data_IF_197195698469
#
_entry.id   IF_197195698469
#
_cell.length_a   1.000
_cell.length_b   1.000
_cell.length_c   1.000
_cell.angle_alpha   90.00
_cell.angle_beta   90.00
_cell.angle_gamma   90.00
#
_symmetry.space_group_name_H-M   'P 1'
#
loop_
_entity.id
_entity.type
_entity.pdbx_description
1 polymer ?
#
# COMPACT_ATOMS: atom_id res chain seq x y z
N UNK A 1 -19.53 -11.51 13.30
CA UNK A 1 -19.10 -10.69 12.41
C UNK A 1 -19.52 -10.94 10.87
N UNK A 2 -20.46 -10.33 10.01
CA UNK A 2 -20.30 -10.64 8.54
C UNK A 2 -19.36 -10.12 7.76
N UNK A 3 -19.47 -10.80 6.13
CA UNK A 3 -18.61 -10.27 5.49
C UNK A 3 -18.18 -8.87 5.10
N UNK A 4 -19.22 -8.25 5.48
CA UNK A 4 -19.71 -7.25 5.07
C UNK A 4 -18.76 -5.72 5.84
N UNK A 5 -19.20 -6.02 6.91
CA UNK A 5 -18.78 -5.59 8.64
C UNK A 5 -17.63 -5.81 8.40
N UNK A 6 -16.63 -6.79 8.09
CA UNK A 6 -14.93 -7.03 8.26
C UNK A 6 -14.40 -6.07 7.06
N UNK A 7 -15.19 -6.32 5.84
CA UNK A 7 -14.56 -4.92 4.87
C UNK A 7 -15.08 -3.20 5.21
N UNK A 8 -15.74 -3.35 5.59
CA UNK A 8 -16.14 -1.53 6.36
C UNK A 8 -14.54 -1.40 7.77
N UNK A 9 -15.09 -2.30 8.40
CA UNK A 9 -13.64 -2.13 9.24
C UNK A 9 -12.15 -2.59 8.60
N UNK A 10 -11.87 -3.15 7.68
CA UNK A 10 -10.64 -3.21 7.43
C UNK A 10 -10.23 -1.69 6.34
N UNK A 11 -11.64 -1.17 5.52
CA UNK A 11 -11.52 0.01 5.05
C UNK A 11 -10.78 1.45 6.14
N UNK A 12 -11.84 1.57 7.10
CA UNK A 12 -11.76 2.24 8.11
C UNK A 12 -10.50 2.56 8.56
N UNK A 13 -9.69 1.06 8.88
CA UNK A 13 -8.30 0.78 9.42
C UNK A 13 -7.31 1.75 8.35
N UNK A 14 -7.28 1.66 7.11
CA UNK A 14 -7.20 1.91 5.91
C UNK A 14 -6.73 3.32 6.08
N UNK A 15 -7.70 3.75 6.28
CA UNK A 15 -8.18 5.39 6.34
C UNK A 15 -7.82 5.80 7.70
N UNK A 16 -7.80 5.62 8.91
CA UNK A 16 -7.48 5.93 9.86
C UNK A 16 -6.06 5.69 9.75
N UNK A 17 -5.29 4.96 9.60
CA UNK A 17 -3.40 4.60 9.42
C UNK A 17 -2.91 6.15 8.36
N UNK A 18 -3.66 5.97 7.04
CA UNK A 18 -3.60 7.48 6.44
C UNK A 18 -3.64 8.72 7.19
N UNK A 19 -4.71 8.91 7.73
CA UNK A 19 -4.64 9.89 8.65
C UNK A 19 -3.54 10.17 9.60
N UNK A 20 -3.57 9.55 9.94
CA UNK A 20 -2.47 9.41 11.46
C UNK A 20 -1.04 9.53 10.54
N UNK A 21 -0.71 8.82 9.91
CA UNK A 21 0.41 9.60 9.10
C UNK A 21 0.91 10.70 7.92
N UNK A 22 -0.60 11.28 7.53
CA UNK A 22 -0.76 12.66 7.26
C UNK A 22 -0.76 13.84 8.37
N UNK A 23 -0.92 13.53 9.18
CA UNK A 23 -1.10 14.38 10.76
C UNK A 23 0.50 14.47 11.63
N UNK A 24 1.05 12.82 11.41
CA UNK A 24 2.66 13.14 11.94
C UNK A 24 3.32 13.35 10.88
N UNK A 25 3.14 13.99 9.56
CA UNK A 25 4.37 14.78 8.45
C UNK A 25 4.13 15.93 8.46
N UNK A 26 2.80 16.56 9.40
CA UNK A 26 2.54 17.86 9.69
C UNK A 26 3.63 18.50 10.77
N UNK A 27 4.05 19.80 10.62
CA UNK A 27 5.25 20.60 11.56
C UNK A 27 4.30 20.88 12.78
N UNK A 28 2.09 20.37 12.88
CA UNK A 28 1.52 21.04 14.06
C UNK A 28 1.69 20.22 15.45
N UNK A 29 1.41 20.52 16.24
CA UNK A 29 1.10 19.59 17.62
C UNK A 29 -0.49 19.23 17.93
N UNK A 30 -0.41 18.12 16.91
CA UNK A 30 -1.37 17.34 16.73
C UNK A 30 -1.19 16.05 17.96
N UNK A 31 0.05 15.68 18.59
CA UNK A 31 0.18 14.75 19.65
C UNK A 31 -0.65 14.01 20.42
N UNK A 32 -2.01 14.88 20.64
CA UNK A 32 -3.10 14.45 21.37
C UNK A 32 -4.30 13.65 20.57
N UNK A 33 -4.09 14.23 18.91
CA UNK A 33 -4.97 13.72 17.63
C UNK A 33 -4.13 12.28 17.44
N UNK A 34 -3.14 12.54 17.38
CA UNK A 34 -2.34 10.96 16.95
C UNK A 34 -2.64 10.11 18.19
N UNK A 35 -2.57 10.53 19.14
CA UNK A 35 -2.21 9.17 20.48
C UNK A 35 -4.35 8.81 20.49
N UNK A 36 -5.09 9.48 19.96
CA UNK A 36 -6.30 8.92 20.14
C UNK A 36 -6.33 8.09 18.89
N UNK A 37 -6.00 8.59 17.82
CA UNK A 37 -5.91 7.58 16.60
C UNK A 37 -5.38 6.18 16.81
N UNK A 38 -4.00 5.98 17.45
CA UNK A 38 -3.59 4.87 17.75
C UNK A 38 -3.83 4.46 18.82
N UNK A 39 -4.56 4.86 19.95
CA UNK A 39 -5.11 4.36 20.67
C UNK A 39 -6.65 3.68 19.98
N UNK A 40 -7.27 3.82 18.86
CA UNK A 40 -8.63 3.37 18.22
C UNK A 40 -8.00 2.40 17.69
N UNK A 41 -6.86 2.75 16.55
CA UNK A 41 -6.32 1.23 15.71
C UNK A 41 -5.66 0.03 16.65
N UNK A 42 -5.07 0.50 17.84
CA UNK A 42 -5.07 -0.82 18.60
C UNK A 42 -5.63 -1.45 19.16
N UNK A 43 -7.29 -0.64 19.46
CA UNK A 43 -8.71 -1.54 19.23
C UNK A 43 -9.59 -2.24 18.47
N UNK A 44 -8.77 -1.87 17.03
CA UNK A 44 -9.34 -2.44 16.14
C UNK A 44 -8.34 -3.70 15.56
N UNK A 45 -7.62 -3.37 16.09
CA UNK A 45 -6.28 -4.80 16.14
C UNK A 45 -6.27 -5.64 17.16
N UNK A 46 -7.06 -5.30 17.89
CA UNK A 46 -6.77 -6.73 18.89
C UNK A 46 -8.53 -7.25 18.48
N UNK A 47 -9.08 -6.74 17.57
CA UNK A 47 -10.43 -7.32 16.99
C UNK A 47 -10.14 -8.34 16.23
N UNK A 48 -10.30 -9.70 16.61
CA UNK A 48 -9.50 -11.08 16.41
C UNK A 48 -10.38 -11.25 15.06
N UNK A 49 -10.91 -10.38 13.83
CA UNK A 49 -11.91 -11.16 12.79
C UNK A 49 -11.46 -9.92 11.92
N UNK A 50 -10.20 -8.67 11.91
CA UNK A 50 -9.68 -8.03 10.81
C UNK A 50 -8.78 -8.29 9.66
N UNK A 51 -9.74 -8.67 8.61
CA UNK A 51 -9.09 -8.89 7.14
C UNK A 51 -7.56 -8.33 7.23
N UNK A 52 -6.80 -9.72 6.84
CA UNK A 52 -5.39 -9.33 6.62
C UNK A 52 -5.04 -8.59 5.49
N UNK A 53 -6.17 -8.05 4.22
CA UNK A 53 -5.98 -7.64 2.91
C UNK A 53 -7.42 -7.99 2.23
N UNK A 54 -7.60 -7.39 1.21
CA UNK A 54 -8.99 -6.92 0.75
C UNK A 54 -8.94 -7.72 -0.25
N UNK A 55 -10.39 -8.44 -0.64
CA UNK A 55 -10.46 -8.95 -1.98
C UNK A 55 -9.97 -8.50 -3.31
N UNK A 56 -9.99 -8.52 -4.35
CA UNK A 56 -9.54 -7.66 -5.72
C UNK A 56 -10.83 -6.96 -5.68
N UNK A 57 -12.53 -7.28 -6.15
CA UNK A 57 -12.74 -6.22 -6.18
C UNK A 57 -13.17 -4.87 -5.38
N UNK A 58 -13.16 -5.03 -3.92
CA UNK A 58 -12.60 -4.52 -2.93
C UNK A 58 -11.34 -3.46 -3.23
N UNK A 59 -10.32 -4.21 -3.11
CA UNK A 59 -9.30 -3.27 -3.88
C UNK A 59 -9.03 -2.32 -4.83
N UNK A 60 -9.92 -3.13 -6.21
CA UNK A 60 -9.81 -1.91 -7.34
C UNK A 60 -11.20 -0.74 -6.54
N UNK A 61 -12.31 -0.82 -6.08
CA UNK A 61 -12.80 0.27 -5.86
C UNK A 61 -12.33 1.27 -4.63
N UNK A 62 -11.58 0.51 -3.70
CA UNK A 62 -10.74 1.25 -2.86
C UNK A 62 -9.68 2.18 -3.67
N UNK A 63 -8.94 1.40 -4.69
CA UNK A 63 -8.40 2.10 -5.46
C UNK A 63 -8.58 2.94 -6.28
N UNK A 64 -9.62 2.91 -6.81
CA UNK A 64 -10.59 3.79 -8.01
C UNK A 64 -9.82 3.31 -9.35
N UNK A 65 -9.79 2.05 -9.23
CA UNK A 65 -8.90 1.18 -10.76
C UNK A 65 -9.72 0.40 -11.12
N UNK A 66 -9.51 -0.51 -12.33
CA UNK A 66 -10.68 -1.88 -12.68
C UNK A 66 -9.75 -3.17 -12.08
N UNK A 67 -10.66 -3.77 -11.73
CA UNK A 67 -10.10 -5.41 -11.45
C UNK A 67 -8.83 -5.75 -12.31
N UNK A 68 -8.73 -5.73 -13.41
CA UNK A 68 -7.70 -5.98 -13.96
C UNK A 68 -6.25 -5.88 -14.15
N UNK A 69 -6.68 -4.14 -13.48
CA UNK A 69 -5.52 -3.53 -13.31
C UNK A 69 -4.42 -3.65 -11.86
N UNK A 70 -5.37 -4.31 -10.86
CA UNK A 70 -5.10 -4.28 -9.60
C UNK A 70 -4.46 -6.14 -9.90
N UNK A 71 -5.03 -6.75 -10.76
CA UNK A 71 -4.29 -8.38 -10.96
C UNK A 71 -3.15 -7.87 -11.30
N UNK A 72 -3.15 -6.86 -12.88
CA UNK A 72 -2.02 -6.78 -13.07
C UNK A 72 -0.60 -6.03 -12.42
N UNK A 73 -0.92 -5.19 -11.46
CA UNK A 73 -0.76 -4.65 -10.40
C UNK A 73 0.45 -6.18 -9.20
N UNK A 74 -0.86 -6.69 -9.00
CA UNK A 74 -0.17 -8.39 -7.96
C UNK A 74 1.02 -8.82 -8.72
N UNK A 75 0.86 -9.43 -10.60
CA UNK A 75 2.03 -10.09 -11.20
C UNK A 75 3.24 -9.10 -11.09
N UNK A 76 3.13 -8.00 -11.29
CA UNK A 76 4.39 -6.96 -11.13
C UNK A 76 4.84 -6.63 -9.72
N UNK A 77 4.26 -6.95 -8.64
CA UNK A 77 4.82 -6.70 -7.45
C UNK A 77 4.34 -5.41 -6.73
N UNK A 78 3.95 -4.81 -7.81
CA UNK A 78 3.40 -3.16 -6.97
C UNK A 78 2.02 -3.67 -5.80
N UNK A 79 1.19 -4.52 -5.81
CA UNK A 79 0.56 -4.92 -5.01
C UNK A 79 1.28 -6.07 -4.33
N UNK A 80 0.69 -6.40 -3.32
CA UNK A 80 1.26 -7.98 -2.75
C UNK A 80 0.03 -8.54 -2.03
N UNK A 81 0.46 -9.60 -2.23
CA UNK A 81 -1.18 -10.57 -2.23
C UNK A 81 -0.86 -11.15 -0.59
N UNK A 82 -1.87 -11.19 0.19
CA UNK A 82 -1.91 -12.56 1.54
C UNK A 82 -1.54 -13.92 1.33
N UNK A 83 -0.08 -14.24 2.17
CA UNK A 83 0.36 -15.21 1.73
C UNK A 83 -0.99 -16.69 2.46
N UNK A 84 -1.14 -17.61 1.04
CA UNK A 84 -1.66 -18.88 1.13
C UNK A 84 -3.30 -18.25 1.27
N UNK A 85 -3.73 -16.89 0.93
CA UNK A 85 -5.16 -16.67 0.60
C UNK A 85 -5.89 -17.23 0.11
N UNK A 86 -6.99 -18.22 0.14
CA UNK A 86 -7.95 -18.48 -1.12
C UNK A 86 -9.51 -17.92 -0.89
N UNK A 87 -9.79 -16.96 -1.50
CA UNK A 87 -9.58 -16.05 -2.77
C UNK A 87 -8.25 -15.25 -2.29
N UNK A 88 -7.93 -14.81 -3.46
CA UNK A 88 -6.68 -13.96 -3.32
C UNK A 88 -7.25 -12.72 -2.40
N UNK A 89 -6.20 -12.35 -1.71
CA UNK A 89 -6.62 -10.96 -0.91
C UNK A 89 -5.29 -9.91 -1.24
N UNK A 90 -5.70 -8.72 -1.37
CA UNK A 90 -4.61 -7.66 -1.35
C UNK A 90 -4.28 -7.52 0.23
N UNK A 91 -3.04 -7.58 -0.29
CA UNK A 91 -2.52 -7.08 1.40
C UNK A 91 -2.74 -5.64 1.86
N UNK A 92 -3.22 -5.59 2.69
CA UNK A 92 -3.08 -4.15 3.52
C UNK A 92 -2.46 -2.96 3.48
N UNK A 93 -1.19 -3.24 3.71
CA UNK A 93 0.20 -2.40 3.68
C UNK A 93 0.44 -1.84 2.44
N UNK A 94 0.09 -2.92 1.47
CA UNK A 94 0.86 -3.25 -0.11
C UNK A 94 -0.40 -1.84 -1.18
N UNK A 95 -1.43 -1.81 -0.08
CA UNK A 95 -2.54 -1.63 -0.60
C UNK A 95 -2.88 0.05 -0.29
N UNK A 96 -2.17 0.42 0.68
CA UNK A 96 -2.34 1.55 1.52
C UNK A 96 -1.03 2.61 0.68
N UNK A 97 0.00 1.90 0.66
CA UNK A 97 1.22 2.36 -0.38
C UNK A 97 0.71 2.81 -1.74
N UNK A 98 0.17 2.18 -2.26
CA UNK A 98 -0.08 1.85 -3.66
C UNK A 98 -1.44 3.40 -3.81
N UNK A 99 -2.85 3.09 -2.79
CA UNK A 99 -3.45 4.25 -2.62
C UNK A 99 -2.87 5.48 -2.52
N UNK A 100 -1.69 5.58 -1.21
CA UNK A 100 -1.20 7.65 -1.26
C UNK A 100 -0.61 8.00 -2.08
N UNK A 101 0.33 7.14 -3.11
CA UNK A 101 0.60 6.98 -4.71
C UNK A 101 -0.04 7.45 -5.36
N UNK A 102 -1.52 6.91 -5.39
CA UNK A 102 -2.38 7.57 -6.83
C UNK A 102 -3.03 8.66 -6.22
N UNK A 103 -2.93 9.17 -4.82
CA UNK A 103 -3.66 10.19 -4.58
C UNK A 103 -2.81 11.28 -4.97
N UNK A 104 -1.20 11.28 -4.51
CA UNK A 104 -0.45 12.31 -4.33
C UNK A 104 -0.13 12.47 -6.16
N UNK A 105 -0.43 11.43 -6.98
CA UNK A 105 -0.33 12.01 -8.76
C UNK A 105 -1.87 12.23 -9.42
N UNK A 106 -2.61 11.81 -8.66
CA UNK A 106 -4.04 12.72 -9.12
C UNK A 106 -3.87 14.31 -8.82
N UNK A 107 -3.65 14.52 -7.29
CA UNK A 107 -3.39 15.62 -7.11
C UNK A 107 -2.34 16.88 -8.32
N UNK A 108 -1.42 16.15 -8.72
CA UNK A 108 0.11 16.43 -9.20
C UNK A 108 -0.28 16.37 -10.63
N UNK A 109 -1.32 15.89 -11.14
CA UNK A 109 -1.79 15.26 -12.53
C UNK A 109 -3.00 15.68 -12.94
N UNK A 110 -3.33 16.63 -14.16
CA UNK A 110 -4.84 16.53 -14.54
C UNK A 110 -4.33 15.73 -15.95
N UNK A 111 -3.26 15.62 -16.61
CA UNK A 111 -2.71 14.74 -17.53
C UNK A 111 -3.00 13.24 -17.97
N UNK A 112 -3.74 12.89 -18.77
CA UNK A 112 -3.33 11.55 -18.79
C UNK A 112 -2.76 10.35 -18.62
N UNK A 113 -1.48 11.25 -18.84
CA UNK A 113 -0.02 9.96 -18.70
C UNK A 113 0.15 10.04 -17.46
N UNK A 114 -0.92 10.58 -16.22
CA UNK A 114 -0.29 9.78 -14.86
C UNK A 114 -0.83 8.54 -14.01
N UNK A 115 -1.37 7.50 -14.86
CA UNK A 115 -1.43 6.13 -15.35
C UNK A 115 -0.01 6.00 -15.77
N UNK A 116 0.25 5.72 -16.31
CA UNK A 116 1.55 5.77 -17.14
C UNK A 116 2.65 6.07 -16.59
N UNK A 117 3.08 6.70 -16.04
CA UNK A 117 4.31 7.23 -14.97
C UNK A 117 3.90 6.58 -13.86
N UNK A 118 2.77 6.38 -13.08
CA UNK A 118 2.41 5.38 -12.04
C UNK A 118 2.61 4.39 -12.19
N UNK A 119 2.35 3.42 -13.52
CA UNK A 119 2.93 2.22 -13.65
C UNK A 119 4.65 1.65 -13.89
N UNK A 120 4.99 3.03 -14.65
CA UNK A 120 6.74 3.21 -14.64
C UNK A 120 6.90 2.93 -13.85
N UNK A 121 6.52 3.97 -12.45
CA UNK A 121 6.97 4.35 -11.40
C UNK A 121 7.09 2.84 -10.57
N UNK A 122 6.01 2.10 -10.35
CA UNK A 122 5.73 1.11 -9.27
C UNK A 122 6.54 -0.14 -10.24
N UNK A 123 6.96 -0.35 -10.98
CA UNK A 123 7.26 -1.03 -12.12
C UNK A 123 9.01 -1.44 -11.35
N UNK A 124 9.92 0.25 -11.14
CA UNK A 124 11.08 0.55 -11.08
C UNK A 124 11.37 0.20 -9.44
N UNK A 125 9.91 0.78 -8.95
CA UNK A 125 10.15 0.27 -7.56
C UNK A 125 9.91 -1.51 -6.91
N UNK A 126 9.41 -2.23 -7.96
CA UNK A 126 9.12 -3.80 -7.99
C UNK A 126 11.19 -3.89 -8.36
N UNK A 127 11.51 -3.52 -9.27
CA UNK A 127 12.58 -3.87 -9.90
C UNK A 127 13.65 -3.57 -8.80
N UNK A 128 13.68 -2.27 -8.05
CA UNK A 128 14.48 -2.21 -6.60
C UNK A 128 14.13 -2.88 -5.75
N UNK A 129 13.34 -3.34 -5.46
CA UNK A 129 12.80 -4.30 -4.56
C UNK A 129 13.02 -6.00 -4.46
N UNK A 130 13.82 -6.20 -5.71
CA UNK A 130 14.34 -7.54 -6.12
C UNK A 130 15.53 -8.60 -5.53
N UNK A 131 15.17 -9.17 -4.84
CA UNK A 131 16.62 -9.56 -4.31
C UNK A 131 17.76 -9.77 -4.87
N UNK A 132 17.95 -9.54 -6.28
CA UNK A 132 18.76 -9.49 -7.10
C UNK A 132 19.47 -7.96 -6.98
N UNK A 133 18.25 -7.01 -7.10
CA UNK A 133 19.08 -5.93 -7.16
C UNK A 133 19.37 -5.22 -5.95
N UNK A 134 18.80 -5.72 -5.01
CA UNK A 134 19.18 -5.14 -3.30
C UNK A 134 20.53 -5.75 -3.22
N UNK A 135 20.89 -7.06 -3.63
CA UNK A 135 22.34 -7.80 -3.23
C UNK A 135 23.08 -6.96 -4.47
N UNK A 136 23.27 -6.92 -5.77
CA UNK A 136 23.69 -5.70 -6.59
C UNK A 136 23.62 -4.67 -5.98
N UNK A 137 23.20 -3.82 -5.44
CA UNK A 137 23.69 -2.31 -4.55
C UNK A 137 23.89 -2.77 -3.31
N UNK A 138 24.27 -3.54 -2.61
CA UNK A 138 24.67 -3.87 -1.27
C UNK A 138 25.97 -4.21 -1.72
N UNK A 139 26.46 -5.15 -2.86
CA UNK A 139 27.63 -5.34 -3.42
C UNK A 139 28.37 -4.01 -4.25
N UNK A 140 27.45 -3.27 -4.65
CA UNK A 140 27.86 -1.63 -4.91
C UNK A 140 28.39 -1.25 -3.92
N UNK A 141 27.38 -0.97 -3.01
CA UNK A 141 28.15 0.23 -1.76
C UNK A 141 29.31 -0.75 -0.90
N UNK A 142 29.65 -2.25 -1.10
CA UNK A 142 30.52 -2.71 -0.13
C UNK A 142 32.10 -2.79 -1.18
N UNK A 143 31.60 -2.24 -2.75
CA UNK A 143 33.12 -1.77 -3.70
C UNK A 143 33.52 -3.35 -3.97
N UNK A 144 32.52 -4.10 -3.91
CA UNK A 144 32.80 -5.96 -4.23
C UNK A 144 32.91 -6.48 -5.86
N UNK A 145 31.86 -4.91 -6.41
CA UNK A 145 31.73 -5.10 -7.96
C UNK A 145 33.38 -4.67 -8.18
N UNK A 146 34.03 -5.60 -9.01
CA UNK A 146 35.38 -5.37 -9.78
C UNK A 146 34.44 -4.15 -11.09
N UNK A 147 35.48 -2.99 -11.42
CA UNK A 147 35.05 -2.45 -12.60
C UNK A 147 35.39 -3.38 -13.97
N UNK A 148 34.23 -3.57 -14.81
CA UNK A 148 34.63 -4.31 -16.17
C UNK A 148 36.11 -3.32 -17.02
#
# INVERSE_FOLDING_TARGET
>A
MGKRESQQVAYAVVELQDARDELAASEHDVSSTLKRIDDALARLDGVASLPAGLPVAEAAAYLQVSEPTVRDWLKRGALQRVPDAKPVLVERESLRRVHRLLDELRERGKDRDWLRTFVDYVHDMAIRRSPEVRRGIEQMERGELAPA
#
